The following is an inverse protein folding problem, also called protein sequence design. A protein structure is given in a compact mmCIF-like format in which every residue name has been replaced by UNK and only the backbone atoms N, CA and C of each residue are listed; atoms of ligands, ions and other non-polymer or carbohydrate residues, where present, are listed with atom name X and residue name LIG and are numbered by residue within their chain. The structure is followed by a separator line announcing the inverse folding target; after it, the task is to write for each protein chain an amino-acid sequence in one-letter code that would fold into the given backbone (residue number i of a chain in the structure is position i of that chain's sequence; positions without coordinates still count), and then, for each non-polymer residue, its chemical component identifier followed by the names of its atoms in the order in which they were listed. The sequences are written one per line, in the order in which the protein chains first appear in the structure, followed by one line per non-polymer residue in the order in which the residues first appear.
data_IF_007005947166
#
_entry.id   IF_007005947166
#
_cell.length_a   1.000
_cell.length_b   1.000
_cell.length_c   1.000
_cell.angle_alpha   90.00
_cell.angle_beta   90.00
_cell.angle_gamma   90.00
#
_symmetry.space_group_name_H-M   'P 1'
#
loop_
_entity.id
_entity.type
_entity.pdbx_description
1 polymer ?
#
# COMPACT_ATOMS: atom_id res chain seq x y z
N UNK A 1 -33.97 0.17 30.59
CA UNK A 1 -33.45 -0.61 28.99
C UNK A 1 -32.01 0.27 28.78
N UNK A 2 -31.23 0.39 28.54
CA UNK A 2 -29.92 0.65 28.28
C UNK A 2 -29.34 0.14 27.61
N UNK A 3 -29.82 1.39 25.99
CA UNK A 3 -28.96 1.39 25.19
C UNK A 3 -27.08 1.39 24.98
N UNK A 4 -26.93 0.36 24.36
CA UNK A 4 -25.05 0.14 24.32
C UNK A 4 -24.25 1.26 23.14
N UNK A 5 -23.90 2.49 23.92
CA UNK A 5 -23.09 3.10 23.10
C UNK A 5 -22.07 2.22 22.11
N UNK A 6 -22.32 3.13 21.07
CA UNK A 6 -21.64 2.46 19.49
C UNK A 6 -20.04 2.57 20.31
N UNK A 7 -19.46 1.56 20.24
CA UNK A 7 -18.30 1.37 20.37
C UNK A 7 -17.12 2.90 18.95
N UNK A 8 -16.81 3.92 19.56
CA UNK A 8 -15.75 4.15 18.75
C UNK A 8 -14.74 3.45 18.34
N UNK A 9 -14.98 3.57 16.42
CA UNK A 9 -13.85 2.83 15.51
C UNK A 9 -12.57 2.93 16.43
N UNK A 10 -12.24 1.87 16.52
CA UNK A 10 -10.55 1.54 17.15
C UNK A 10 -9.91 2.71 15.29
N UNK A 11 -9.08 3.41 16.13
CA UNK A 11 -7.89 3.95 14.97
C UNK A 11 -7.65 3.15 13.89
N UNK A 12 -7.32 2.00 14.25
CA UNK A 12 -7.19 1.00 13.69
C UNK A 12 -7.84 -0.27 12.93
N UNK A 13 -9.12 0.47 12.71
CA UNK A 13 -9.98 0.13 11.80
C UNK A 13 -10.30 0.97 10.55
N UNK A 14 -10.01 2.09 10.83
CA UNK A 14 -10.28 3.34 9.72
C UNK A 14 -9.92 3.11 8.88
N UNK A 15 -8.91 2.81 8.41
CA UNK A 15 -8.25 2.68 6.82
C UNK A 15 -8.47 0.96 6.48
N UNK A 16 -8.70 0.33 7.40
CA UNK A 16 -9.44 -0.90 6.78
C UNK A 16 -10.79 -0.65 6.01
N UNK A 17 -11.85 -0.04 6.87
CA UNK A 17 -13.13 0.53 5.78
C UNK A 17 -12.90 1.12 4.71
N UNK A 18 -11.13 2.18 4.52
CA UNK A 18 -11.46 2.70 3.52
C UNK A 18 -10.78 1.82 2.11
N UNK A 19 -10.35 0.96 2.31
CA UNK A 19 -9.62 -0.06 2.09
C UNK A 19 -10.86 -0.78 1.07
N UNK A 20 -12.02 -1.35 2.01
CA UNK A 20 -12.77 -1.71 1.52
C UNK A 20 -13.67 -1.12 0.41
N UNK A 21 -13.62 0.36 1.09
CA UNK A 21 -14.66 1.39 0.22
C UNK A 21 -13.50 1.56 -1.25
N UNK A 22 -12.15 1.27 -1.10
CA UNK A 22 -11.73 1.57 -2.49
C UNK A 22 -11.61 0.05 -3.34
N UNK A 23 -11.96 -0.78 -2.82
CA UNK A 23 -11.74 -2.15 -3.47
C UNK A 23 -10.17 -2.80 -3.44
N UNK A 24 -9.57 -2.11 -2.47
CA UNK A 24 -7.81 -2.43 -1.77
C UNK A 24 -8.56 -3.70 -1.27
N UNK A 25 -7.41 -4.39 -1.67
CA UNK A 25 -7.31 -5.67 -0.30
C UNK A 25 -6.71 -5.08 1.31
N UNK A 26 -7.36 -4.80 2.43
CA UNK A 26 -6.71 -4.45 3.43
C UNK A 26 -5.25 -5.39 4.14
N UNK A 27 -4.83 -6.59 3.33
CA UNK A 27 -4.19 -7.57 3.39
C UNK A 27 -2.53 -6.98 2.49
N UNK A 28 -2.75 -6.44 1.33
CA UNK A 28 -2.11 -6.04 0.73
C UNK A 28 -1.81 -4.66 1.26
N UNK A 29 -2.04 -3.63 1.71
CA UNK A 29 -1.44 -2.91 2.73
C UNK A 29 -0.83 -2.73 4.01
N UNK A 30 -1.34 -4.27 4.44
CA UNK A 30 -0.60 -4.80 5.68
C UNK A 30 0.80 -5.26 5.33
N UNK A 31 1.08 -6.01 4.26
CA UNK A 31 2.05 -6.59 3.84
C UNK A 31 2.73 -5.03 3.15
N UNK A 32 2.38 -4.30 2.42
CA UNK A 32 3.53 -3.07 1.95
C UNK A 32 4.08 -2.10 3.39
N UNK A 33 2.99 -2.01 4.28
CA UNK A 33 3.44 -1.13 5.62
C UNK A 33 4.35 -2.32 6.09
N UNK A 34 4.33 -3.33 6.30
CA UNK A 34 4.86 -4.02 7.25
C UNK A 34 6.89 -4.34 6.14
N UNK A 35 7.10 -4.20 4.88
CA UNK A 35 8.16 -3.56 4.15
C UNK A 35 8.60 -2.49 4.52
N UNK A 36 8.00 -1.30 4.54
CA UNK A 36 8.34 -0.18 4.73
C UNK A 36 9.25 -0.39 6.25
N UNK A 37 7.89 -0.45 7.04
CA UNK A 37 9.51 -1.19 8.69
C UNK A 37 10.32 -1.79 8.80
N UNK A 38 10.52 -2.84 8.19
CA UNK A 38 11.47 -3.43 8.04
C UNK A 38 12.73 -2.98 7.44
N UNK A 39 12.21 -1.82 6.36
CA UNK A 39 13.18 -1.01 5.65
C UNK A 39 13.56 -0.41 6.31
N UNK A 40 12.99 0.55 6.99
CA UNK A 40 13.39 1.90 8.13
C UNK A 40 14.11 1.07 9.29
N UNK A 41 13.97 0.34 10.03
CA UNK A 41 14.32 -0.71 10.99
C UNK A 41 16.03 -0.89 10.50
N UNK A 42 16.11 -1.27 9.18
CA UNK A 42 17.45 -1.52 8.44
C UNK A 42 17.92 -0.75 8.33
N UNK A 43 17.42 0.94 7.89
CA UNK A 43 18.08 1.47 7.49
C UNK A 43 18.77 2.79 8.43
N UNK A 44 18.18 2.79 9.53
CA UNK A 44 18.06 2.99 11.11
C UNK A 44 20.00 3.37 11.63
N UNK A 45 20.71 2.22 11.65
CA UNK A 45 22.27 2.44 11.92
C UNK A 45 22.64 2.93 10.84
N UNK A 46 22.20 3.14 9.58
CA UNK A 46 22.74 3.47 8.30
C UNK A 46 22.54 5.24 7.83
N UNK A 47 22.34 5.64 8.51
CA UNK A 47 22.31 7.20 7.99
C UNK A 47 21.10 7.68 7.78
N UNK A 48 19.77 6.73 7.83
CA UNK A 48 18.61 7.20 7.27
C UNK A 48 17.87 6.78 5.68
N UNK A 49 16.93 6.16 6.08
CA UNK A 49 16.53 5.32 4.93
C UNK A 49 15.35 6.72 4.31
N UNK A 50 14.86 6.20 3.08
CA UNK A 50 14.08 7.15 2.28
C UNK A 50 12.70 7.45 3.08
N UNK A 51 12.00 8.57 2.80
CA UNK A 51 10.46 8.78 3.47
C UNK A 51 9.72 7.95 2.84
N UNK A 52 8.43 8.01 3.32
CA UNK A 52 7.48 6.71 3.01
C UNK A 52 6.99 7.40 1.10
N UNK A 53 7.29 8.75 1.18
CA UNK A 53 6.93 8.54 -0.77
C UNK A 53 8.29 8.38 -1.62
N UNK A 54 8.86 8.40 -0.89
CA UNK A 54 10.01 8.49 -1.83
C UNK A 54 10.53 6.90 -1.97
N UNK A 55 10.29 6.43 -0.76
CA UNK A 55 10.30 4.36 -0.34
C UNK A 55 9.26 3.89 -1.37
N UNK A 56 8.13 4.59 -1.31
CA UNK A 56 6.46 3.87 -2.04
C UNK A 56 6.50 3.89 -3.58
N UNK A 57 7.28 5.46 -4.17
CA UNK A 57 8.02 5.37 -5.32
C UNK A 57 8.92 4.13 -5.93
N UNK A 58 9.70 4.06 -4.99
CA UNK A 58 10.75 3.06 -5.55
C UNK A 58 10.16 1.75 -5.89
N UNK A 59 9.12 1.32 -4.88
CA UNK A 59 8.56 0.36 -4.34
C UNK A 59 7.50 -0.23 -5.80
N UNK A 60 6.93 0.78 -6.36
CA UNK A 60 6.20 0.55 -7.33
C UNK A 60 7.13 0.42 -8.84
N UNK A 61 7.86 1.48 -8.92
CA UNK A 61 9.23 0.83 -10.18
C UNK A 61 9.46 -0.83 -10.12
N UNK A 62 10.01 -1.39 -8.90
CA UNK A 62 10.44 -2.65 -8.46
C UNK A 62 8.89 -3.36 -9.06
N UNK A 63 7.74 -3.16 -8.67
CA UNK A 63 6.21 -3.80 -8.90
C UNK A 63 6.32 -3.83 -10.55
N UNK A 64 6.46 -2.76 -11.12
CA UNK A 64 6.25 -2.51 -12.62
C UNK A 64 7.09 -3.33 -13.21
N UNK A 65 8.54 -3.57 -12.94
CA UNK A 65 9.89 -4.26 -13.45
C UNK A 65 9.60 -5.45 -13.06
N UNK A 66 8.50 -6.09 -11.58
CA UNK A 66 8.25 -7.78 -12.11
C UNK A 66 6.92 -7.99 -12.36
N UNK A 67 6.20 -6.67 -13.51
CA UNK A 67 5.09 -7.23 -14.33
C UNK A 67 5.26 -6.66 -15.38
N UNK A 68 6.65 -7.08 -16.07
CA UNK A 68 6.54 -6.63 -17.89
C UNK A 68 5.46 -7.19 -18.68
N UNK A 69 4.64 -8.23 -18.23
CA UNK A 69 3.60 -9.01 -19.40
C UNK A 69 1.96 -8.29 -18.83
N UNK A 70 1.86 -7.60 -18.74
CA UNK A 70 0.58 -6.62 -18.23
C UNK A 70 0.33 -5.67 -19.18
N UNK A 71 1.30 -5.37 -20.34
CA UNK A 71 1.02 -4.82 -21.28
C UNK A 71 1.04 -5.30 -22.87
N UNK A 72 1.21 -6.63 -22.54
CA UNK A 72 1.63 -7.40 -23.66
C UNK A 72 0.15 -8.26 -24.58
N UNK A 73 -0.19 -8.09 -25.37
CA UNK A 73 -1.31 -8.80 -26.08
C UNK A 73 -1.92 -10.21 -25.59
N UNK A 74 -2.87 -11.00 -25.79
CA UNK A 74 -3.32 -12.22 -25.05
C UNK A 74 -2.49 -13.23 -26.27
N UNK A 75 -1.20 -13.69 -25.56
CA UNK A 75 -0.76 -14.92 -25.91
C UNK A 75 -1.61 -16.04 -25.11
N UNK A 76 -2.20 -16.65 -26.00
CA UNK A 76 -2.81 -17.78 -25.89
C UNK A 76 -2.00 -18.73 -25.27
N UNK A 77 -1.69 -19.35 -24.41
CA UNK A 77 -1.09 -20.63 -24.14
C UNK A 77 -0.45 -20.71 -22.50
N UNK A 78 -0.66 -21.86 -21.49
CA UNK A 78 -0.33 -22.10 -20.21
C UNK A 78 -1.40 -21.00 -19.30
N UNK A 79 -2.60 -21.87 -19.41
CA UNK A 79 -3.63 -21.82 -18.16
C UNK A 79 -2.74 -22.46 -16.96
N UNK A 80 -2.63 -21.55 -16.10
CA UNK A 80 -2.04 -21.85 -14.60
C UNK A 80 -2.47 -21.24 -13.72
N UNK A 81 -4.02 -20.89 -14.00
CA UNK A 81 -5.18 -20.14 -12.61
C UNK A 81 -4.66 -18.98 -12.83
N UNK A 82 -5.39 -18.39 -14.09
CA UNK A 82 -4.90 -17.11 -14.53
C UNK A 82 -6.21 -16.08 -13.51
N UNK A 83 -5.86 -15.53 -12.65
CA UNK A 83 -6.52 -14.77 -11.87
C UNK A 83 -5.03 -13.66 -11.54
N UNK A 84 -5.18 -12.65 -12.21
CA UNK A 84 -4.83 -11.50 -12.58
C UNK A 84 -4.90 -11.18 -11.11
N UNK A 85 -3.54 -11.24 -10.03
CA UNK A 85 -4.19 -11.04 -8.58
C UNK A 85 -3.96 -8.68 -9.00
N UNK A 86 -5.04 -8.04 -9.20
CA UNK A 86 -4.68 -6.99 -9.25
C UNK A 86 -3.47 -5.79 -7.84
N UNK A 87 -2.86 -5.65 -8.73
CA UNK A 87 -1.86 -5.29 -8.03
C UNK A 87 -2.06 -3.39 -7.65
N UNK A 88 -2.76 -3.20 -6.62
CA UNK A 88 -3.41 -1.95 -6.40
C UNK A 88 -2.33 -1.29 -6.15
N UNK A 89 -1.27 -1.04 -5.63
CA UNK A 89 -0.33 -0.83 -5.73
C UNK A 89 0.50 0.23 -7.17
N UNK A 90 -0.28 -0.61 -8.34
CA UNK A 90 -0.08 -0.01 -9.57
C UNK A 90 -1.56 0.52 -10.29
N UNK A 91 -2.63 -0.12 -10.19
CA UNK A 91 -3.92 0.12 -10.43
C UNK A 91 -4.16 1.51 -9.59
N UNK A 92 -4.26 1.95 -8.36
CA UNK A 92 -4.73 2.87 -7.80
C UNK A 92 -4.09 3.46 -6.58
N UNK A 93 -2.48 4.21 -7.02
CA UNK A 93 -1.63 4.29 -6.52
C UNK A 93 -1.82 5.57 -5.08
N UNK A 94 -2.32 6.73 -5.67
CA UNK A 94 -2.84 7.46 -4.59
C UNK A 94 -3.72 7.10 -3.83
N UNK A 95 -4.67 5.85 -4.40
CA UNK A 95 -5.07 5.99 -3.12
C UNK A 95 -5.03 4.80 -1.94
N UNK A 96 -3.75 3.89 -2.88
CA UNK A 96 -3.22 3.13 -1.90
C UNK A 96 -2.52 3.93 -1.06
N UNK A 97 -1.69 4.48 -1.86
CA UNK A 97 -0.65 5.69 -0.79
C UNK A 97 -1.16 6.33 0.63
N UNK A 98 -2.73 7.00 -0.03
CA UNK A 98 -3.47 7.41 0.70
C UNK A 98 -3.54 6.82 1.95
N UNK A 99 -3.86 5.54 1.85
CA UNK A 99 -4.66 4.61 2.88
C UNK A 99 -2.99 4.08 3.71
N UNK A 100 -2.08 4.05 2.79
CA UNK A 100 -0.54 3.33 3.64
C UNK A 100 -0.38 4.25 4.45
N UNK A 101 -0.19 5.64 4.53
CA UNK A 101 0.13 7.07 5.28
C UNK A 101 -0.98 7.25 6.08
N UNK A 102 -2.18 6.66 6.58
CA UNK A 102 -3.17 6.46 7.53
C UNK A 102 -2.57 5.09 8.68
N UNK A 103 -2.84 3.80 7.43
CA UNK A 103 -2.24 2.83 8.47
C UNK A 103 -0.77 3.06 9.12
N UNK A 104 0.03 3.95 8.51
CA UNK A 104 1.58 3.82 8.94
C UNK A 104 1.59 5.42 10.33
N UNK A 105 0.92 6.20 10.02
CA UNK A 105 0.57 7.37 11.31
C UNK A 105 1.36 8.51 10.62
N UNK A 106 1.52 8.25 9.51
CA UNK A 106 2.80 9.16 8.29
C UNK A 106 1.53 10.10 7.71
N UNK A 107 2.25 11.39 7.72
CA UNK A 107 1.48 12.24 6.96
C UNK A 107 2.56 12.32 5.61
N UNK A 108 1.81 13.12 4.36
CA UNK A 108 2.02 13.14 3.21
C UNK A 108 3.10 14.08 3.41
N UNK A 109 4.28 13.62 2.99
CA UNK A 109 5.07 15.09 3.02
C UNK A 109 5.05 16.18 2.07
N UNK A 110 4.49 17.27 2.66
CA UNK A 110 3.98 18.65 2.08
C UNK A 110 4.94 18.98 2.18
N UNK A 111 5.67 18.69 0.73
CA UNK A 111 7.23 19.80 -0.22
C UNK A 111 7.75 20.61 0.67
N UNK A 112 9.11 20.39 1.76
CA UNK A 112 9.22 21.66 2.22
C UNK A 112 9.93 22.12 1.13
N UNK A 113 9.80 23.54 0.88
CA UNK A 113 10.44 24.05 -0.06
C UNK A 113 11.69 24.26 0.42
N UNK A 114 13.11 23.85 -1.04
CA UNK A 114 13.94 24.09 -0.49
C UNK A 114 14.65 25.25 -0.82
#
# INVERSE_FOLDING_TARGET
MSTPTPAAAQPNDTWRARCRAAGIDPAEVQMVSSRYRAYRDYMAPRGGGLALEGWFRFYRQEKQSESPDQTGGVVSGCSATGEAVVQNVLTSPGVFFAILCEQLGELPDARRPR
#
